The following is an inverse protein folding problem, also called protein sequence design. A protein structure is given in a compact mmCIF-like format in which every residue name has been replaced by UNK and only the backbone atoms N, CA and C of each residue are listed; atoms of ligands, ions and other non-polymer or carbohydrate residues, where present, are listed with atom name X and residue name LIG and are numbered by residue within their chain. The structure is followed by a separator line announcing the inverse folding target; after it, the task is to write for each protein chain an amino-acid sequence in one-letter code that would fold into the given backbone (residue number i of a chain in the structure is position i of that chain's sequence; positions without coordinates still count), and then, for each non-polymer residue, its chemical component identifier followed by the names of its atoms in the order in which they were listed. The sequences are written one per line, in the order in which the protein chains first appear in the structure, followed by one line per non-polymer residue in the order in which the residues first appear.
data_IF_594447274624
#
_entry.id   IF_594447274624
#
_cell.length_a   1.000
_cell.length_b   1.000
_cell.length_c   1.000
_cell.angle_alpha   90.00
_cell.angle_beta   90.00
_cell.angle_gamma   90.00
#
_symmetry.space_group_name_H-M   'P 1'
#
loop_
_entity.id
_entity.type
_entity.pdbx_description
1 polymer ?
#
# COMPACT_ATOMS: atom_id res chain seq x y z
N UNK A 1 22.97 -5.06 53.53
CA UNK A 1 21.56 -4.46 53.09
C UNK A 1 21.83 -4.04 51.79
N UNK A 2 21.46 -4.88 50.95
CA UNK A 2 21.34 -4.20 49.72
C UNK A 2 20.40 -3.14 49.63
N UNK A 3 20.52 -1.54 49.35
CA UNK A 3 19.55 -0.69 48.99
C UNK A 3 18.73 -0.74 47.34
N UNK A 4 17.77 -1.81 47.01
CA UNK A 4 16.89 -1.63 45.69
C UNK A 4 16.44 -0.14 45.67
N UNK A 5 17.30 0.19 44.38
CA UNK A 5 17.05 1.21 43.75
C UNK A 5 15.52 1.80 43.28
N UNK A 6 14.89 2.95 43.00
CA UNK A 6 13.32 3.34 42.90
C UNK A 6 13.00 2.65 41.62
N UNK A 7 11.75 2.36 41.75
CA UNK A 7 10.83 1.61 40.73
C UNK A 7 10.98 2.81 39.62
N UNK A 8 10.97 2.15 38.26
CA UNK A 8 10.22 2.94 37.50
C UNK A 8 9.08 3.49 37.26
N UNK A 9 8.59 4.96 37.54
CA UNK A 9 7.60 5.85 37.45
C UNK A 9 6.78 4.74 35.94
N UNK A 10 5.38 4.45 36.91
CA UNK A 10 4.11 4.21 35.61
C UNK A 10 4.12 5.32 34.38
N UNK A 11 4.80 4.53 33.03
CA UNK A 11 4.35 5.70 31.70
C UNK A 11 3.22 5.77 31.98
N UNK A 12 2.96 6.98 31.91
CA UNK A 12 1.07 7.70 31.18
C UNK A 12 0.64 6.50 30.39
N UNK A 13 -0.59 6.25 30.62
CA UNK A 13 -1.30 5.24 29.54
C UNK A 13 -1.58 6.48 28.17
N UNK A 14 -1.43 5.92 26.86
CA UNK A 14 -1.68 6.66 25.91
C UNK A 14 -3.37 6.22 25.85
N UNK A 15 -4.18 6.86 25.95
CA UNK A 15 -5.48 7.02 25.58
C UNK A 15 -5.80 7.80 24.12
N UNK A 16 -5.64 6.26 23.57
CA UNK A 16 -6.48 6.13 22.02
C UNK A 16 -7.66 6.58 21.97
N UNK A 17 -8.10 7.95 21.22
CA UNK A 17 -9.47 8.20 21.11
C UNK A 17 -9.66 8.61 19.45
N UNK A 18 -10.64 7.90 18.97
CA UNK A 18 -11.12 7.85 17.47
C UNK A 18 -12.68 8.24 17.40
N UNK A 19 -12.64 9.55 16.88
CA UNK A 19 -13.91 10.48 17.14
C UNK A 19 -14.78 9.99 15.79
N UNK A 20 -16.18 10.09 15.51
CA UNK A 20 -17.15 8.95 15.00
C UNK A 20 -18.20 9.82 14.20
N UNK A 21 -18.43 9.12 12.71
CA UNK A 21 -19.35 9.50 11.90
C UNK A 21 -18.81 10.08 10.61
N UNK A 22 -18.11 11.22 10.80
CA UNK A 22 -17.73 11.80 9.63
C UNK A 22 -17.27 11.81 8.47
N UNK A 23 -15.97 11.14 8.53
CA UNK A 23 -15.27 10.42 7.83
C UNK A 23 -15.73 9.05 6.98
N UNK A 24 -16.91 8.51 7.81
CA UNK A 24 -17.89 7.12 7.13
C UNK A 24 -18.69 8.02 5.53
N UNK A 25 -19.30 9.28 6.16
CA UNK A 25 -20.13 10.39 5.37
C UNK A 25 -19.31 10.93 4.39
N UNK A 26 -17.89 11.27 4.63
CA UNK A 26 -17.07 11.85 3.12
C UNK A 26 -16.65 10.64 2.32
N UNK A 27 -16.49 9.55 2.66
CA UNK A 27 -15.84 8.20 1.72
C UNK A 27 -17.36 7.43 1.06
N UNK A 28 -18.63 8.09 1.52
CA UNK A 28 -19.59 7.09 1.09
C UNK A 28 -20.12 7.13 -0.14
N UNK A 29 -19.43 7.78 -1.13
CA UNK A 29 -19.39 8.55 -2.55
C UNK A 29 -18.12 7.74 -3.26
N UNK A 30 -17.37 7.46 -2.51
CA UNK A 30 -16.10 7.34 -2.97
C UNK A 30 -15.95 6.39 -4.21
N UNK A 31 -15.52 6.33 -5.49
CA UNK A 31 -15.73 5.82 -6.81
C UNK A 31 -14.20 5.54 -7.04
N UNK A 32 -14.25 3.90 -6.90
CA UNK A 32 -12.74 3.39 -7.32
C UNK A 32 -12.05 3.11 -8.36
N UNK A 33 -12.79 3.42 -9.91
CA UNK A 33 -12.55 3.45 -10.81
C UNK A 33 -12.94 5.06 -11.69
N UNK A 34 -13.34 6.17 -10.92
CA UNK A 34 -12.84 7.45 -10.90
C UNK A 34 -11.31 7.93 -10.43
N UNK A 35 -10.96 7.17 -9.31
CA UNK A 35 -10.05 7.05 -8.18
C UNK A 35 -8.90 6.42 -8.90
N UNK A 36 -9.15 5.32 -9.73
CA UNK A 36 -7.81 5.05 -10.49
C UNK A 36 -7.49 5.66 -11.88
N UNK A 37 -8.61 6.21 -12.55
CA UNK A 37 -8.69 7.13 -13.82
C UNK A 37 -7.81 8.44 -13.43
N UNK A 38 -7.92 9.01 -12.15
CA UNK A 38 -7.61 10.48 -11.56
C UNK A 38 -5.97 10.28 -11.58
N UNK A 39 -5.76 8.84 -10.97
CA UNK A 39 -4.09 9.07 -10.29
C UNK A 39 -3.18 7.70 -11.21
N UNK A 40 -3.68 6.75 -11.33
CA UNK A 40 -3.06 5.93 -11.57
C UNK A 40 -3.02 5.53 -13.74
N UNK A 41 -3.66 6.58 -14.18
CA UNK A 41 -3.23 6.49 -15.78
C UNK A 41 -2.53 7.60 -16.00
N UNK A 42 -1.73 7.91 -16.97
CA UNK A 42 -1.76 9.03 -17.72
C UNK A 42 -2.52 10.45 -17.31
N UNK A 43 -1.98 11.86 -16.97
CA UNK A 43 -0.64 11.66 -17.08
C UNK A 43 0.51 11.71 -15.49
N UNK A 44 -0.37 11.35 -14.61
CA UNK A 44 0.01 10.89 -13.32
C UNK A 44 1.23 9.78 -13.59
N UNK A 45 0.50 8.50 -13.88
CA UNK A 45 1.04 7.22 -14.25
C UNK A 45 1.64 7.12 -16.03
N UNK A 46 3.02 8.29 -15.72
CA UNK A 46 3.64 8.53 -16.99
C UNK A 46 4.75 7.67 -17.25
N UNK A 47 5.13 6.28 -17.29
CA UNK A 47 6.19 5.71 -17.44
C UNK A 47 6.98 6.39 -18.51
N UNK A 48 7.26 7.46 -19.04
CA UNK A 48 8.57 8.23 -19.75
C UNK A 48 9.87 8.76 -18.98
N UNK A 49 8.96 9.08 -18.26
CA UNK A 49 10.25 9.36 -17.45
C UNK A 49 10.26 9.48 -15.78
N UNK A 50 11.44 9.03 -15.46
CA UNK A 50 11.62 8.55 -13.57
C UNK A 50 11.35 9.65 -12.49
N UNK A 51 10.91 10.87 -13.41
CA UNK A 51 10.66 12.23 -12.05
C UNK A 51 8.95 12.20 -12.19
N UNK A 52 8.42 11.46 -12.85
CA UNK A 52 6.69 11.22 -12.86
C UNK A 52 6.26 10.59 -10.87
N UNK A 53 5.33 11.44 -10.69
CA UNK A 53 4.99 10.82 -9.43
C UNK A 53 4.72 9.27 -9.19
N UNK A 54 4.45 8.45 -10.01
CA UNK A 54 4.21 6.70 -9.85
C UNK A 54 5.27 6.36 -10.05
N UNK A 55 6.40 6.56 -10.84
CA UNK A 55 7.63 5.70 -11.17
C UNK A 55 8.51 6.04 -10.10
N UNK A 56 8.50 7.12 -9.98
CA UNK A 56 9.45 7.85 -8.55
C UNK A 56 8.64 7.00 -6.94
N UNK A 57 7.60 7.02 -7.03
CA UNK A 57 6.96 5.96 -6.28
C UNK A 57 7.32 4.44 -6.26
N UNK A 58 7.39 3.78 -7.11
CA UNK A 58 7.72 2.59 -7.32
C UNK A 58 9.22 2.42 -7.05
N UNK A 59 10.02 3.22 -7.32
CA UNK A 59 12.08 3.43 -7.17
C UNK A 59 11.87 3.06 -5.92
N UNK A 60 11.00 4.11 -5.10
CA UNK A 60 11.31 4.17 -3.42
C UNK A 60 11.24 2.67 -2.45
N UNK A 61 10.26 2.16 -3.23
CA UNK A 61 9.66 1.01 -2.98
C UNK A 61 10.72 0.20 -3.36
N UNK A 62 11.10 -0.03 -4.52
CA UNK A 62 11.86 -1.14 -4.85
C UNK A 62 13.76 -1.04 -4.45
N UNK A 63 13.58 0.13 -4.16
CA UNK A 63 14.81 0.27 -3.57
C UNK A 63 15.18 -0.08 -2.19
N UNK A 64 13.91 0.24 -1.47
CA UNK A 64 13.46 -0.04 0.01
C UNK A 64 13.49 -1.60 0.25
N UNK A 65 12.90 -2.15 -0.86
CA UNK A 65 12.82 -4.10 -0.71
C UNK A 65 14.01 -4.58 -0.91
N UNK A 66 14.80 -4.17 -2.04
CA UNK A 66 16.16 -4.29 -2.61
C UNK A 66 17.31 -4.24 -1.45
N UNK A 67 16.88 -3.55 -0.04
CA UNK A 67 18.47 -3.94 0.92
C UNK A 67 18.34 -5.42 1.32
N UNK A 68 17.43 -5.81 1.33
CA UNK A 68 16.91 -7.24 1.99
C UNK A 68 16.83 -7.27 3.68
N UNK A 69 16.74 -6.12 3.91
CA UNK A 69 16.52 -5.41 5.45
C UNK A 69 14.91 -5.69 6.05
N UNK A 70 14.26 -5.74 4.73
CA UNK A 70 12.58 -5.63 5.20
C UNK A 70 12.35 -6.65 4.37
N UNK A 71 11.96 -7.85 5.02
CA UNK A 71 11.54 -9.10 4.77
C UNK A 71 10.61 -9.67 6.16
N UNK A 72 9.58 -10.61 5.85
CA UNK A 72 9.37 -11.89 6.71
C UNK A 72 8.41 -12.60 6.32
N UNK A 73 7.03 -13.15 7.16
CA UNK A 73 6.56 -13.66 6.61
C UNK A 73 5.04 -13.18 6.56
N UNK A 74 4.71 -12.30 7.29
CA UNK A 74 3.44 -11.55 6.70
C UNK A 74 3.70 -9.80 6.79
N UNK A 75 3.25 -9.46 5.77
CA UNK A 75 3.08 -7.78 5.29
C UNK A 75 1.65 -7.56 5.48
N UNK A 76 0.98 -6.23 6.15
CA UNK A 76 -0.15 -6.22 6.27
C UNK A 76 -0.03 -4.27 5.56
N UNK A 77 -1.00 -4.24 4.66
CA UNK A 77 -1.04 -3.06 3.82
C UNK A 77 -1.83 -2.25 4.57
N UNK A 78 -2.33 -1.04 4.63
CA UNK A 78 -3.23 -0.49 5.69
C UNK A 78 -3.73 0.52 4.59
N UNK A 79 -5.29 0.49 4.11
CA UNK A 79 -5.55 1.41 3.56
C UNK A 79 -5.38 0.94 1.83
N UNK A 80 -5.33 0.46 1.68
CA UNK A 80 -4.72 -0.33 0.23
C UNK A 80 -5.83 0.38 -1.30
N UNK A 81 -6.77 0.78 -0.74
CA UNK A 81 -7.60 2.04 -1.51
C UNK A 81 -8.07 0.57 -2.87
N UNK A 82 -8.35 0.82 -4.06
CA UNK A 82 -8.53 -0.37 -4.87
C UNK A 82 -7.41 -0.76 -5.59
N UNK A 83 -5.54 -0.61 -5.40
CA UNK A 83 -4.22 -0.28 -5.73
C UNK A 83 -3.85 -1.72 -5.41
N UNK A 84 -3.19 -2.28 -6.29
CA UNK A 84 -1.57 -2.86 -5.71
C UNK A 84 -0.08 -2.42 -6.18
N UNK A 85 -0.23 -1.36 -6.81
CA UNK A 85 1.07 -0.88 -7.02
C UNK A 85 2.19 -0.88 -5.82
N UNK A 86 1.93 -0.44 -4.80
CA UNK A 86 2.45 -0.42 -3.40
C UNK A 86 3.58 -1.78 -2.89
N UNK A 87 2.86 -2.96 -3.50
CA UNK A 87 2.39 -4.45 -2.94
C UNK A 87 3.69 -4.71 -3.81
N UNK A 88 4.09 -4.43 -5.34
CA UNK A 88 4.77 -4.65 -6.40
C UNK A 88 6.21 -5.26 -5.80
N UNK A 89 6.81 -4.53 -5.17
CA UNK A 89 8.22 -4.97 -4.52
C UNK A 89 8.51 -5.50 -3.89
N UNK A 90 6.86 -5.77 -2.43
CA UNK A 90 7.11 -6.87 -1.53
C UNK A 90 6.87 -8.13 -1.94
N UNK A 91 6.42 -8.33 -2.82
CA UNK A 91 5.81 -9.50 -2.84
C UNK A 91 7.08 -10.95 -3.16
N UNK A 92 8.32 -10.17 -3.18
CA UNK A 92 9.24 -11.28 -3.43
C UNK A 92 10.15 -11.49 -1.93
N UNK A 93 9.58 -10.74 -1.04
CA UNK A 93 10.06 -10.29 0.67
C UNK A 93 9.01 -11.01 1.74
N UNK A 94 8.30 -11.06 1.27
CA UNK A 94 6.41 -11.75 2.50
C UNK A 94 6.01 -12.81 1.59
N UNK A 95 6.16 -13.86 2.85
CA UNK A 95 5.02 -14.75 2.48
C UNK A 95 3.57 -14.82 2.03
N UNK A 96 3.40 -14.05 2.60
CA UNK A 96 1.66 -13.57 2.44
C UNK A 96 1.72 -12.07 2.84
N UNK A 97 0.97 -11.84 1.94
CA UNK A 97 0.43 -10.00 1.75
C UNK A 97 -0.97 -9.91 2.29
N UNK A 98 -1.75 -9.10 3.39
CA UNK A 98 -2.94 -9.03 3.55
C UNK A 98 -3.02 -7.46 3.04
N UNK A 99 -3.95 -7.46 1.83
CA UNK A 99 -4.88 -5.97 1.78
C UNK A 99 -5.95 -5.51 2.30
N UNK A 100 -5.78 -4.46 3.40
CA UNK A 100 -6.95 -4.46 4.22
C UNK A 100 -7.80 -2.84 3.56
N UNK A 101 -9.40 -2.56 3.49
CA UNK A 101 -9.36 -0.89 3.09
C UNK A 101 -10.56 -0.98 3.75
N UNK A 102 -10.70 0.36 4.17
CA UNK A 102 -12.19 0.50 5.15
C UNK A 102 -13.29 0.09 4.12
N UNK A 103 -13.42 0.70 2.41
CA UNK A 103 -14.61 0.60 1.71
C UNK A 103 -14.22 -0.87 0.89
N UNK A 104 -15.70 -1.26 1.34
CA UNK A 104 -16.39 -2.42 0.67
C UNK A 104 -15.85 -2.70 -1.15
N UNK A 105 -16.29 -1.46 -1.90
CA UNK A 105 -16.44 -1.16 -3.35
C UNK A 105 -14.42 -1.00 -3.43
N UNK A 106 -13.73 -0.84 -2.73
CA UNK A 106 -12.53 -1.05 -3.04
C UNK A 106 -11.82 -2.20 -2.75
N UNK A 107 -12.14 -2.64 -1.70
CA UNK A 107 -11.83 -4.40 -1.93
C UNK A 107 -12.22 -5.37 -2.81
N UNK A 108 -13.66 -4.74 -2.90
CA UNK A 108 -14.11 -5.53 -4.36
C UNK A 108 -13.55 -5.46 -5.42
N UNK A 109 -12.89 -4.51 -6.10
CA UNK A 109 -11.58 -4.12 -7.38
C UNK A 109 -10.69 -4.64 -6.99
N UNK A 110 -9.74 -4.66 -5.84
CA UNK A 110 -8.66 -6.06 -5.84
C UNK A 110 -9.31 -7.27 -5.59
N UNK A 111 -10.41 -7.59 -5.37
CA UNK A 111 -10.62 -9.01 -6.14
C UNK A 111 -10.93 -9.39 -7.08
N UNK A 112 -11.51 -8.27 -7.93
CA UNK A 112 -11.83 -8.53 -9.29
C UNK A 112 -10.66 -8.70 -9.87
N UNK A 113 -9.59 -7.56 -9.49
CA UNK A 113 -8.19 -7.85 -10.25
C UNK A 113 -7.48 -9.44 -10.13
N UNK A 114 -7.29 -10.02 -8.85
CA UNK A 114 -7.03 -11.09 -8.13
C UNK A 114 -7.56 -12.05 -8.85
N UNK A 115 -9.23 -12.54 -9.15
CA UNK A 115 -9.55 -13.55 -10.09
C UNK A 115 -9.52 -13.10 -11.48
N UNK A 116 -8.68 -11.93 -11.82
CA UNK A 116 -8.62 -11.99 -13.87
C UNK A 116 -9.98 -11.50 -14.21
N UNK A 117 -10.68 -10.92 -13.73
CA UNK A 117 -11.94 -10.74 -14.09
C UNK A 117 -11.84 -9.58 -15.26
N UNK A 118 -12.47 -9.84 -16.33
CA UNK A 118 -12.83 -8.70 -17.74
C UNK A 118 -13.39 -7.22 -16.94
N UNK A 119 -12.36 -6.08 -17.39
CA UNK A 119 -12.68 -5.01 -16.80
C UNK A 119 -12.03 -4.44 -15.13
N UNK A 120 -11.28 -5.55 -14.95
CA UNK A 120 -10.27 -5.04 -13.85
C UNK A 120 -9.30 -4.13 -14.27
N UNK A 121 -8.90 -3.16 -13.40
CA UNK A 121 -7.46 -1.73 -13.85
C UNK A 121 -6.67 -2.77 -14.38
N UNK A 122 -5.95 -2.36 -15.57
CA UNK A 122 -4.95 -3.10 -15.71
C UNK A 122 -3.54 -2.38 -15.43
N UNK A 123 -3.32 -2.75 -14.50
CA UNK A 123 -1.90 -3.15 -13.69
C UNK A 123 -0.44 -3.34 -14.60
N UNK A 124 -0.33 -3.85 -15.28
CA UNK A 124 0.39 -4.47 -16.26
C UNK A 124 1.70 -3.48 -16.91
N UNK A 125 0.97 -2.21 -17.14
CA UNK A 125 2.44 -1.20 -16.88
C UNK A 125 2.92 -0.63 -15.55
N UNK A 126 2.54 -0.93 -14.99
CA UNK A 126 2.89 -0.66 -13.30
C UNK A 126 3.64 -1.94 -12.99
N UNK A 127 3.80 -3.01 -13.08
CA UNK A 127 4.36 -4.70 -13.28
C UNK A 127 5.88 -4.66 -13.96
N UNK A 128 5.55 -4.02 -15.33
CA UNK A 128 6.52 -4.57 -16.22
C UNK A 128 7.75 -3.52 -15.78
N UNK A 129 6.99 -1.71 -15.11
CA UNK A 129 7.80 -0.91 -14.61
C UNK A 129 8.92 -1.41 -13.26
N UNK A 130 8.04 -1.93 -12.71
CA UNK A 130 8.77 -2.63 -11.48
C UNK A 130 10.14 -4.03 -11.82
N UNK A 131 9.68 -4.36 -12.75
CA UNK A 131 10.26 -5.87 -13.16
C UNK A 131 11.33 -4.92 -13.45
N UNK A 132 11.08 -3.99 -14.26
CA UNK A 132 12.68 -3.61 -15.32
C UNK A 132 13.80 -2.95 -13.99
N UNK A 133 13.46 -2.17 -12.69
CA UNK A 133 14.02 -1.29 -12.73
C UNK A 133 14.72 -2.32 -11.03
N UNK A 134 14.30 -3.24 -11.20
CA UNK A 134 14.43 -4.38 -10.35
C UNK A 134 15.28 -5.48 -11.39
N UNK A 135 15.52 -4.63 -12.17
CA UNK A 135 16.70 -5.93 -13.12
C UNK A 135 15.83 -7.22 -13.14
N UNK A 136 14.43 -7.57 -13.70
CA UNK A 136 14.10 -8.68 -13.64
C UNK A 136 13.13 -8.46 -15.30
N UNK A 137 13.24 -7.62 -16.31
CA UNK A 137 12.57 -7.20 -17.57
C UNK A 137 13.53 -7.39 -18.48
#
# INVERSE_FOLDING_TARGET
GHRAGPAPAAGAATNLVIHDGRLQSGYARFDPRAYLQNNYVPPRADFSSEECVVPWKLRCLAETFASGEICGRTLIDVGSGPTIYQLLSACDHFEEIVATDFLEVNREELRRWVRGEPGAFDWSPFIRHVCKIEGRG
#
